data_IF_866579315075
#
_entry.id   IF_866579315075
#
_cell.length_a   1.000
_cell.length_b   1.000
_cell.length_c   1.000
_cell.angle_alpha   90.00
_cell.angle_beta   90.00
_cell.angle_gamma   90.00
#
_symmetry.space_group_name_H-M   'P 1'
#
loop_
_entity.id
_entity.type
_entity.pdbx_description
1 polymer ?
#
# COMPACT_ATOMS: atom_id res chain seq x y z
N UNK A 1 -16.19 12.55 -18.30
CA UNK A 1 -14.53 12.52 -18.93
C UNK A 1 -14.10 11.57 -18.03
N UNK A 2 -12.96 10.72 -18.74
CA UNK A 2 -12.34 9.37 -18.64
C UNK A 2 -11.37 10.01 -17.94
N UNK A 3 -10.54 11.10 -18.20
CA UNK A 3 -9.50 11.78 -17.18
C UNK A 3 -9.70 11.83 -15.45
N UNK A 4 -8.84 11.20 -15.17
CA UNK A 4 -8.81 11.18 -13.72
C UNK A 4 -7.46 11.76 -13.31
N UNK A 5 -7.26 13.10 -12.60
CA UNK A 5 -6.26 13.78 -11.84
C UNK A 5 -6.43 12.99 -10.87
N UNK A 6 -5.45 12.65 -10.10
CA UNK A 6 -4.97 12.00 -9.04
C UNK A 6 -3.56 12.50 -8.13
N UNK A 7 -3.54 12.67 -6.79
CA UNK A 7 -2.82 12.70 -5.84
C UNK A 7 -1.79 11.30 -5.37
N UNK A 8 -0.97 11.45 -4.85
CA UNK A 8 -0.05 10.58 -4.47
C UNK A 8 0.57 10.92 -2.73
N UNK A 9 -0.11 10.30 -2.01
CA UNK A 9 0.86 10.42 -0.50
C UNK A 9 1.60 9.58 -0.02
N UNK A 10 2.79 10.00 0.30
CA UNK A 10 3.88 8.85 0.53
C UNK A 10 4.50 8.73 -0.66
N UNK A 11 5.85 9.35 -1.13
CA UNK A 11 6.92 9.31 -2.10
C UNK A 11 8.40 7.93 -1.93
N UNK A 12 8.25 7.21 -1.10
CA UNK A 12 8.24 6.11 -1.17
C UNK A 12 8.86 5.16 -2.11
N UNK A 13 9.23 4.04 -2.04
CA UNK A 13 9.28 2.63 -2.77
C UNK A 13 7.79 2.26 -3.70
N UNK A 14 6.74 2.58 -3.11
CA UNK A 14 5.31 2.21 -3.62
C UNK A 14 4.70 3.97 -4.35
N UNK A 15 4.76 4.71 -3.63
CA UNK A 15 4.35 5.77 -4.17
C UNK A 15 5.04 6.54 -5.43
N UNK A 16 6.75 6.32 -5.32
CA UNK A 16 7.13 6.37 -6.76
C UNK A 16 6.90 5.58 -8.11
N UNK A 17 6.48 4.36 -7.75
CA UNK A 17 6.11 3.42 -8.48
C UNK A 17 4.96 3.68 -8.72
N UNK A 18 4.14 3.81 -8.07
CA UNK A 18 2.85 4.96 -8.31
C UNK A 18 2.68 5.40 -9.68
N UNK A 19 3.70 6.35 -9.39
CA UNK A 19 3.69 7.51 -9.99
C UNK A 19 5.16 7.38 -11.68
N UNK A 20 5.34 6.44 -12.00
CA UNK A 20 6.11 5.39 -12.84
C UNK A 20 5.05 4.58 -13.46
N UNK A 21 4.20 4.02 -13.11
CA UNK A 21 3.42 3.01 -13.93
C UNK A 21 2.32 3.85 -14.14
N UNK A 22 2.13 5.00 -13.65
CA UNK A 22 0.99 5.98 -14.09
C UNK A 22 1.11 6.62 -15.71
N UNK A 23 2.27 6.72 -15.83
CA UNK A 23 2.45 7.54 -17.50
C UNK A 23 2.45 5.91 -18.42
N UNK A 24 2.01 4.79 -17.92
CA UNK A 24 1.62 4.14 -18.75
C UNK A 24 0.38 3.54 -19.00
N UNK A 25 -0.16 4.44 -18.14
CA UNK A 25 -1.96 4.62 -18.02
C UNK A 25 -2.90 5.40 -18.63
N UNK A 26 -3.50 5.10 -19.56
CA UNK A 26 -4.52 6.09 -20.40
C UNK A 26 -5.54 6.58 -19.73
N UNK A 27 -5.78 7.75 -19.42
CA UNK A 27 -6.54 8.34 -18.70
C UNK A 27 -6.44 8.65 -17.00
N UNK A 28 -5.10 8.68 -16.71
CA UNK A 28 -4.56 9.04 -15.16
C UNK A 28 -3.48 10.30 -15.45
N UNK A 29 -3.65 11.00 -14.54
CA UNK A 29 -3.06 12.23 -14.73
C UNK A 29 -2.36 12.44 -13.31
N UNK A 30 -1.22 12.25 -12.38
CA UNK A 30 -1.04 12.83 -11.40
C UNK A 30 -0.88 14.03 -11.38
N UNK A 31 -1.17 14.62 -10.45
CA UNK A 31 -1.25 16.32 -10.28
C UNK A 31 -0.58 16.67 -9.35
N UNK A 32 -0.50 16.21 -7.97
CA UNK A 32 0.24 16.28 -6.88
C UNK A 32 0.66 15.16 -6.02
N UNK A 33 1.61 15.10 -5.40
CA UNK A 33 2.52 14.42 -4.81
C UNK A 33 3.09 14.84 -3.42
N UNK A 34 3.28 14.16 -2.14
CA UNK A 34 3.74 14.45 -1.32
C UNK A 34 4.52 13.38 -0.61
N UNK A 35 5.64 14.18 0.24
CA UNK A 35 6.01 13.19 1.64
C UNK A 35 6.05 13.86 3.16
N UNK A 36 7.01 13.82 3.79
CA UNK A 36 7.01 14.32 5.08
C UNK A 36 7.65 15.59 4.85
N UNK A 37 8.53 15.71 3.65
CA UNK A 37 9.63 17.00 3.70
C UNK A 37 9.04 18.29 3.06
N UNK A 38 7.82 17.75 2.49
CA UNK A 38 6.89 18.95 0.96
C UNK A 38 6.15 18.53 0.50
N UNK A 39 5.63 18.89 -0.59
CA UNK A 39 4.64 18.40 -1.61
C UNK A 39 5.17 18.68 -2.77
N UNK A 40 4.56 18.27 -4.03
CA UNK A 40 4.53 19.21 -5.14
C UNK A 40 3.35 18.78 -5.72
N UNK A 41 2.78 20.16 -6.89
CA UNK A 41 1.42 20.57 -7.21
C UNK A 41 1.84 21.09 -8.80
N UNK A 42 1.03 20.35 -9.60
CA UNK A 42 0.99 20.86 -10.79
C UNK A 42 -0.61 20.30 -11.75
N UNK A 43 -1.42 20.91 -11.85
CA UNK A 43 -2.47 20.91 -12.19
C UNK A 43 -2.95 20.59 -13.66
N UNK A 44 -1.73 21.07 -14.37
CA UNK A 44 -1.37 20.45 -15.98
C UNK A 44 -1.07 19.00 -15.77
N UNK A 45 -0.32 18.26 -14.97
CA UNK A 45 0.29 17.40 -14.29
C UNK A 45 1.77 17.26 -14.27
N UNK A 46 2.20 16.74 -12.92
CA UNK A 46 3.79 16.64 -12.76
C UNK A 46 4.67 16.15 -13.28
N UNK A 47 5.86 16.47 -13.69
CA UNK A 47 6.71 15.97 -14.54
C UNK A 47 7.72 14.84 -13.71
N UNK A 48 6.66 13.55 -13.79
CA UNK A 48 6.78 12.61 -13.09
C UNK A 48 8.63 12.23 -13.50
N UNK A 49 9.32 11.81 -14.85
CA UNK A 49 10.28 11.62 -15.05
C UNK A 49 11.19 12.63 -13.70
N UNK A 50 11.24 14.13 -13.91
CA UNK A 50 12.14 14.75 -13.51
C UNK A 50 11.74 14.32 -11.47
N UNK A 51 10.61 14.43 -11.33
CA UNK A 51 10.46 14.13 -9.91
C UNK A 51 11.22 12.83 -9.40
N UNK A 52 10.91 11.96 -10.28
CA UNK A 52 11.62 10.62 -10.26
C UNK A 52 13.62 10.35 -10.03
N UNK A 53 13.40 11.13 -11.08
CA UNK A 53 15.23 11.83 -10.90
C UNK A 53 15.46 12.17 -9.75
N UNK A 54 15.11 13.54 -9.29
CA UNK A 54 15.53 13.96 -8.25
C UNK A 54 15.62 13.48 -7.33
N UNK A 55 14.07 12.70 -6.69
CA UNK A 55 14.39 11.89 -5.53
C UNK A 55 14.68 10.20 -5.22
N UNK A 56 15.72 9.88 -6.37
CA UNK A 56 16.25 8.49 -6.62
C UNK A 56 17.43 8.47 -5.57
N UNK A 57 17.50 7.78 -4.79
CA UNK A 57 18.16 7.19 -3.51
C UNK A 57 18.09 8.39 -2.33
N UNK A 58 16.78 9.51 -2.21
CA UNK A 58 17.22 10.67 -1.67
C UNK A 58 16.13 10.39 -1.05
N UNK A 59 15.26 9.15 -0.61
CA UNK A 59 13.65 8.78 0.61
C UNK A 59 13.56 9.30 1.89
N UNK A 60 12.88 10.44 1.86
CA UNK A 60 12.33 10.54 3.24
C UNK A 60 11.57 9.48 3.91
N UNK A 61 12.73 8.27 4.41
CA UNK A 61 12.62 7.41 5.03
C UNK A 61 13.58 7.39 6.10
N UNK A 62 13.48 7.48 7.42
CA UNK A 62 14.10 7.56 8.70
C UNK A 62 14.05 8.73 9.68
N UNK A 63 13.36 8.42 10.49
CA UNK A 63 14.00 9.26 11.82
C UNK A 63 15.36 10.45 11.57
N UNK A 64 14.63 11.68 11.76
CA UNK A 64 15.90 12.78 12.08
C UNK A 64 16.24 12.66 13.40
N UNK A 65 18.12 12.79 13.63
CA UNK A 65 18.26 13.52 14.96
C UNK A 65 17.38 14.40 15.62
N UNK A 66 16.89 14.17 16.71
CA UNK A 66 16.40 15.28 17.30
C UNK A 66 15.77 16.40 17.54
N UNK A 67 14.52 16.15 16.58
CA UNK A 67 12.83 16.99 16.35
C UNK A 67 11.92 16.24 16.96
N UNK A 68 11.37 16.57 17.98
CA UNK A 68 10.64 16.09 18.73
C UNK A 68 9.13 16.16 18.44
N UNK A 69 8.58 16.07 17.19
CA UNK A 69 7.50 15.66 16.31
C UNK A 69 6.80 14.38 16.73
N UNK A 70 5.28 14.91 17.56
CA UNK A 70 4.58 14.49 17.89
C UNK A 70 3.68 12.99 17.00
N UNK A 71 4.03 13.07 15.56
CA UNK A 71 3.69 12.32 14.82
C UNK A 71 4.93 11.70 13.90
N UNK A 72 5.18 10.72 14.03
CA UNK A 72 6.70 9.85 13.44
C UNK A 72 5.73 9.33 12.24
N UNK A 73 5.95 9.74 11.01
CA UNK A 73 5.48 8.99 9.90
C UNK A 73 6.15 7.63 9.72
N UNK A 74 6.77 7.36 10.27
CA UNK A 74 7.54 5.98 10.32
C UNK A 74 8.83 5.25 11.24
N UNK A 75 8.25 4.95 12.35
CA UNK A 75 8.38 4.71 13.42
C UNK A 75 9.66 4.33 13.81
N UNK A 76 10.05 5.61 14.74
CA UNK A 76 11.38 5.83 15.68
C UNK A 76 12.51 4.56 16.33
N UNK A 77 13.57 4.61 15.12
CA UNK A 77 14.39 4.12 16.15
C UNK A 77 15.52 4.90 15.69
N UNK A 78 16.20 5.32 16.70
CA UNK A 78 17.90 6.01 17.20
C UNK A 78 18.69 5.68 16.29
N UNK A 79 19.23 6.30 15.04
CA UNK A 79 20.35 5.84 14.53
C UNK A 79 21.62 6.27 15.59
N UNK A 80 22.38 4.82 15.31
CA UNK A 80 23.95 5.01 16.23
C UNK A 80 25.08 5.54 14.72
N UNK A 81 25.91 6.55 15.34
CA UNK A 81 26.60 6.94 14.45
C UNK A 81 27.96 6.32 13.96
N UNK A 82 27.67 5.92 12.56
CA UNK A 82 28.44 5.74 11.34
C UNK A 82 29.19 4.51 10.72
N UNK A 83 28.83 4.80 9.41
CA UNK A 83 29.64 4.34 8.51
C UNK A 83 29.39 4.78 7.02
N UNK A 84 30.09 5.31 6.76
CA UNK A 84 29.97 6.68 4.78
C UNK A 84 30.80 5.44 3.96
N UNK A 85 30.08 4.79 2.87
CA UNK A 85 30.44 4.74 1.74
C UNK A 85 29.94 5.61 0.44
N UNK A 86 30.79 5.14 -0.68
CA UNK A 86 30.94 6.48 -1.44
C UNK A 86 29.55 5.93 -2.47
N UNK A 87 28.55 7.34 -2.60
CA UNK A 87 27.33 7.33 -2.96
C UNK A 87 26.29 8.08 -2.47
N UNK A 88 26.70 9.22 -2.14
CA UNK A 88 26.15 10.10 -0.84
C UNK A 88 24.58 10.24 -1.27
N UNK A 89 23.59 9.09 -1.09
CA UNK A 89 22.44 9.17 -0.82
C UNK A 89 21.81 10.34 0.36
N UNK A 90 20.98 11.47 0.32
CA UNK A 90 20.91 12.54 1.39
C UNK A 90 19.73 12.52 2.02
N UNK A 91 20.23 12.36 3.70
CA UNK A 91 19.23 12.58 4.68
C UNK A 91 18.95 13.41 5.14
N UNK A 92 17.98 13.98 5.42
CA UNK A 92 17.55 15.58 5.69
C UNK A 92 16.85 16.34 5.07
N UNK A 93 16.43 17.78 5.52
CA UNK A 93 15.36 18.75 5.27
C UNK A 93 15.26 19.04 3.63
N UNK A 94 16.18 18.79 3.33
CA UNK A 94 16.21 18.48 1.23
C UNK A 94 16.09 17.36 0.56
N UNK A 95 15.90 16.38 1.38
CA UNK A 95 15.82 15.04 0.93
C UNK A 95 14.36 14.35 0.60
N UNK A 96 13.87 13.88 -0.30
CA UNK A 96 12.27 13.65 -0.28
C UNK A 96 12.10 14.44 -1.68
N UNK A 97 10.81 14.92 -1.58
CA UNK A 97 9.59 15.57 -2.82
C UNK A 97 10.65 16.89 -2.68
N UNK A 98 10.85 17.62 -1.84
CA UNK A 98 11.52 19.05 -2.26
C UNK A 98 13.24 18.84 -2.68
N UNK A 99 13.94 17.56 -3.38
CA UNK A 99 14.59 17.46 -4.26
C UNK A 99 14.64 18.00 -5.50
N UNK A 100 13.26 17.56 -5.70
CA UNK A 100 12.49 18.10 -6.93
C UNK A 100 12.30 19.59 -7.15
N UNK A 101 12.60 20.49 -8.75
CA UNK A 101 11.96 21.50 -9.04
C UNK A 101 10.44 21.78 -8.65
N UNK A 102 9.82 20.77 -8.72
CA UNK A 102 8.66 20.91 -8.34
C UNK A 102 7.98 20.94 -7.03
N UNK A 103 9.21 20.60 -6.23
CA UNK A 103 8.36 20.16 -4.60
C UNK A 103 9.04 21.92 -4.19
N UNK A 104 7.67 22.40 -3.19
CA UNK A 104 8.13 23.01 -1.87
C UNK A 104 8.16 22.31 -0.35
N UNK A 105 9.06 23.16 0.32
CA UNK A 105 9.04 22.50 1.77
C UNK A 105 7.84 22.83 2.33
N UNK A 106 7.31 21.90 3.61
CA UNK A 106 6.01 21.97 4.13
C UNK A 106 6.08 20.87 5.30
N UNK A 107 5.94 21.84 7.17
CA UNK A 107 4.99 20.98 7.85
C UNK A 107 4.17 20.08 7.75
N UNK A 108 3.43 20.48 7.08
CA UNK A 108 2.31 19.91 6.31
C UNK A 108 1.55 19.39 5.44
N UNK A 109 2.40 18.33 4.82
CA UNK A 109 2.37 18.16 3.51
C UNK A 109 0.64 17.44 2.82
N UNK A 110 0.26 16.82 3.99
CA UNK A 110 -1.02 15.99 3.84
C UNK A 110 -2.14 17.60 3.52
N UNK A 111 -2.05 18.13 4.64
CA UNK A 111 -3.00 19.58 4.53
C UNK A 111 -3.33 20.53 3.19
N UNK A 112 -1.81 20.36 2.98
CA UNK A 112 -1.46 20.99 1.63
C UNK A 112 -1.94 20.31 0.42
N UNK A 113 -2.45 18.58 0.23
CA UNK A 113 -2.60 18.48 -0.35
C UNK A 113 -3.81 18.13 -0.64
N UNK A 114 -4.95 18.43 0.74
CA UNK A 114 -6.52 18.75 1.27
C UNK A 114 -6.50 19.89 0.41
N UNK A 115 -6.02 20.96 0.51
CA UNK A 115 -6.53 22.02 0.19
C UNK A 115 -6.06 22.03 -1.28
N UNK A 116 -5.81 21.53 -2.20
CA UNK A 116 -6.01 21.47 -3.59
C UNK A 116 -7.24 20.06 -4.06
N UNK A 117 -7.67 19.81 -3.00
CA UNK A 117 -8.63 18.52 -3.18
C UNK A 117 -9.71 19.33 -4.51
N UNK A 118 -10.29 20.42 -4.47
CA UNK A 118 -11.66 21.01 -5.68
C UNK A 118 -10.52 20.41 -6.94
N UNK A 119 -9.32 20.25 -7.24
CA UNK A 119 -8.37 19.40 -8.56
C UNK A 119 -8.51 18.41 -8.59
N UNK A 120 -8.53 17.48 -7.54
CA UNK A 120 -8.31 16.14 -7.48
C UNK A 120 -9.39 15.12 -7.37
N UNK A 121 -9.27 14.51 -8.58
CA UNK A 121 -10.40 13.33 -8.58
C UNK A 121 -10.32 12.15 -7.76
N UNK A 122 -9.01 11.77 -7.22
CA UNK A 122 -8.79 10.77 -6.36
C UNK A 122 -7.03 11.02 -5.60
N UNK A 123 -7.31 10.15 -4.28
CA UNK A 123 -6.20 10.16 -3.64
C UNK A 123 -5.38 8.70 -3.45
N UNK A 124 -3.83 8.34 -4.07
CA UNK A 124 -3.51 7.51 -3.40
C UNK A 124 -2.75 7.39 -2.50
N UNK A 125 -2.94 6.93 -1.58
CA UNK A 125 -2.27 6.91 0.20
C UNK A 125 -1.50 5.71 0.28
N UNK A 126 -0.13 6.07 -0.36
CA UNK A 126 1.23 4.72 -0.35
C UNK A 126 1.77 5.11 0.71
N UNK A 127 1.23 5.90 2.46
CA UNK A 127 2.29 5.88 3.11
C UNK A 127 2.15 4.98 4.12
N UNK A 128 3.17 3.97 4.45
CA UNK A 128 3.28 2.84 5.74
C UNK A 128 2.12 3.39 7.10
N UNK A 129 1.68 1.92 7.33
CA UNK A 129 0.64 2.22 8.27
C UNK A 129 1.27 1.74 10.14
N UNK A 130 2.21 2.21 10.55
CA UNK A 130 3.17 1.85 11.89
C UNK A 130 1.98 2.04 12.48
N UNK A 131 1.26 3.16 13.14
CA UNK A 131 -0.08 3.71 13.55
C UNK A 131 -1.24 2.95 12.75
N UNK A 132 -1.56 2.47 14.02
CA UNK A 132 -2.95 1.65 13.37
C UNK A 132 -4.53 2.66 12.78
N UNK A 133 -4.17 3.60 12.91
CA UNK A 133 -4.98 4.35 13.09
C UNK A 133 -4.37 5.90 11.58
N UNK A 134 -3.39 5.48 11.22
CA UNK A 134 -2.99 6.59 10.70
C UNK A 134 -3.63 6.85 9.31
N UNK A 135 -3.78 5.66 8.65
CA UNK A 135 -4.92 5.85 7.49
C UNK A 135 -6.40 6.53 7.85
N UNK A 136 -7.51 5.99 8.71
CA UNK A 136 -8.26 6.52 8.82
C UNK A 136 -8.69 7.75 9.25
N UNK A 137 -7.27 8.54 10.22
CA UNK A 137 -7.58 9.54 10.21
C UNK A 137 -7.17 10.73 8.97
N UNK A 138 -6.30 10.01 8.42
CA UNK A 138 -6.18 10.39 6.97
C UNK A 138 -7.17 11.00 6.05
N UNK A 139 -8.28 9.72 6.40
CA UNK A 139 -9.80 9.78 5.58
C UNK A 139 -10.27 10.98 5.90
N UNK A 140 -10.44 10.74 7.36
CA UNK A 140 -11.14 12.07 8.39
C UNK A 140 -11.09 13.23 7.77
N UNK A 141 -9.59 13.70 7.57
CA UNK A 141 -9.14 15.06 7.97
C UNK A 141 -9.73 15.40 6.43
N UNK A 142 -9.46 14.34 4.68
CA UNK A 142 -10.13 14.85 3.74
C UNK A 142 -11.85 15.43 4.08
N UNK A 143 -12.55 14.18 4.64
CA UNK A 143 -14.15 13.88 5.23
C UNK A 143 -14.39 15.67 6.20
N UNK A 144 -13.40 15.94 6.86
CA UNK A 144 -13.78 17.12 7.18
C UNK A 144 -13.11 18.29 6.64
N UNK A 145 -12.46 18.39 5.78
CA UNK A 145 -11.99 19.39 4.12
C UNK A 145 -13.82 19.39 2.93
N UNK A 146 -14.30 18.66 3.56
CA UNK A 146 -15.49 18.72 2.82
C UNK A 146 -15.22 18.17 1.20
N UNK A 147 -14.50 17.39 1.29
CA UNK A 147 -13.56 16.44 -0.09
C UNK A 147 -14.61 15.41 -0.83
N UNK A 148 -14.93 16.07 -1.78
CA UNK A 148 -15.76 14.74 -2.90
C UNK A 148 -14.84 13.90 -3.68
N UNK A 149 -14.73 12.35 -3.46
CA UNK A 149 -13.96 12.11 -4.72
C UNK A 149 -13.86 10.94 -3.62
N UNK A 150 -12.18 10.05 -4.31
CA UNK A 150 -12.19 8.83 -4.11
C UNK A 150 -10.50 8.97 -3.27
N UNK A 151 -10.62 8.21 -1.80
CA UNK A 151 -9.28 7.65 -1.23
C UNK A 151 -9.42 6.16 -1.76
N UNK A 152 -7.62 5.82 -2.15
CA UNK A 152 -7.29 4.22 -2.16
C UNK A 152 -6.05 4.27 -1.50
N UNK A 153 -6.14 2.65 -0.42
CA UNK A 153 -4.96 2.36 -0.07
C UNK A 153 -4.30 0.93 -0.38
N UNK A 154 -3.09 0.55 0.08
CA UNK A 154 -2.77 -0.46 -0.42
C UNK A 154 -2.63 -1.09 1.11
N UNK A 155 -2.89 -1.12 2.11
CA UNK A 155 -2.96 -1.93 3.20
C UNK A 155 -3.32 -3.25 3.03
N UNK A 156 -2.24 -4.55 4.14
CA UNK A 156 -2.28 -5.23 4.73
C UNK A 156 -3.25 -5.49 5.61
N UNK A 157 -3.23 -4.82 6.59
CA UNK A 157 -3.76 -5.36 7.82
C UNK A 157 -4.93 -5.28 8.36
N UNK A 158 -5.84 -6.32 8.67
CA UNK A 158 -7.36 -6.97 8.53
C UNK A 158 -8.16 -5.50 9.81
N UNK A 159 -7.25 -5.23 11.07
CA UNK A 159 -7.80 -4.20 12.23
C UNK A 159 -8.03 -2.89 11.71
N UNK A 160 -7.52 -2.38 10.49
CA UNK A 160 -8.26 -1.09 9.68
C UNK A 160 -8.70 -1.20 9.61
N UNK A 161 -9.57 -1.95 8.47
CA UNK A 161 -10.59 -2.37 7.95
C UNK A 161 -11.93 -2.35 8.56
N UNK A 162 -11.88 -2.49 9.98
CA UNK A 162 -12.95 -2.67 10.94
C UNK A 162 -12.68 -1.08 11.61
N UNK A 163 -11.59 -0.04 11.27
CA UNK A 163 -11.84 1.16 12.03
C UNK A 163 -12.02 2.14 10.76
N UNK A 164 -12.18 2.16 9.19
CA UNK A 164 -12.65 2.51 8.60
C UNK A 164 -14.51 2.16 8.21
N UNK A 165 -14.82 0.54 8.06
CA UNK A 165 -16.18 0.69 8.43
C UNK A 165 -16.38 1.54 9.57
N UNK A 166 -16.20 1.20 11.04
CA UNK A 166 -16.83 2.43 12.06
C UNK A 166 -16.75 4.02 11.40
N UNK A 167 -16.15 4.52 10.37
CA UNK A 167 -16.48 5.78 9.85
C UNK A 167 -17.54 5.74 8.67
N UNK A 168 -17.61 4.98 7.92
CA UNK A 168 -18.42 4.62 6.76
C UNK A 168 -19.37 5.60 6.39
N UNK A 169 -20.24 5.92 7.54
CA UNK A 169 -21.43 6.79 7.30
C UNK A 169 -20.73 8.09 7.02
N UNK A 170 -19.76 8.42 7.71
CA UNK A 170 -18.94 9.84 7.85
C UNK A 170 -18.52 10.04 6.16
N UNK A 171 -17.73 8.76 5.63
CA UNK A 171 -17.48 8.88 4.00
C UNK A 171 -18.61 8.92 3.09
N UNK A 172 -19.65 8.38 3.54
CA UNK A 172 -20.62 8.39 2.51
C UNK A 172 -21.37 9.53 2.77
N UNK A 173 -21.27 10.76 3.82
CA UNK A 173 -22.16 12.30 3.93
C UNK A 173 -20.98 12.96 3.42
N UNK A 174 -19.88 12.79 3.34
CA UNK A 174 -18.55 13.36 2.42
C UNK A 174 -18.53 13.40 1.21
N UNK A 175 -19.54 12.42 0.43
CA UNK A 175 -19.18 12.20 -0.80
C UNK A 175 -18.02 11.37 -1.37
N UNK A 176 -17.44 10.57 0.14
CA UNK A 176 -15.95 9.87 -0.34
C UNK A 176 -16.11 8.12 -0.83
N UNK A 177 -15.81 8.09 -1.44
CA UNK A 177 -15.68 6.60 -2.22
C UNK A 177 -14.35 5.98 -1.54
N UNK A 178 -14.07 5.25 -0.66
CA UNK A 178 -12.76 4.67 -0.09
C UNK A 178 -12.29 3.44 -0.59
N UNK A 179 -11.17 2.98 -1.42
CA UNK A 179 -10.93 1.61 -1.79
C UNK A 179 -9.58 1.12 -0.85
N UNK A 180 -10.27 -0.09 0.04
CA UNK A 180 -9.05 -0.25 0.56
C UNK A 180 -8.11 -1.43 0.46
N UNK A 181 -7.09 -1.44 0.90
CA UNK A 181 -6.41 -2.76 0.63
C UNK A 181 -6.54 -2.80 -0.96
N UNK A 182 -5.86 -2.37 -1.85
CA UNK A 182 -6.53 -2.10 -2.91
C UNK A 182 -4.77 -2.83 -3.68
N UNK A 183 -3.99 -3.15 -2.92
CA UNK A 183 -2.61 -3.48 -3.75
C UNK A 183 -2.94 -5.13 -4.75
N UNK A 184 -1.70 -5.87 -4.13
CA UNK A 184 -1.61 -7.06 -4.42
C UNK A 184 -2.50 -8.20 -3.82
N UNK A 185 -1.86 -8.19 -2.44
CA UNK A 185 -2.55 -8.91 -1.35
C UNK A 185 -2.66 -8.13 -0.05
N UNK A 186 -3.71 -7.49 0.72
CA UNK A 186 -4.77 -7.50 -0.45
C UNK A 186 -4.77 -6.72 -1.27
N UNK A 187 -5.69 -6.98 -1.95
CA UNK A 187 -5.97 -6.75 -3.79
C UNK A 187 -6.22 -7.82 -5.15
N UNK A 188 -4.88 -7.42 -5.28
CA UNK A 188 -5.53 -8.33 -6.70
C UNK A 188 -5.32 -9.64 -6.57
N UNK A 189 -5.30 -10.47 -5.42
CA UNK A 189 -5.28 -11.75 -5.14
C UNK A 189 -6.45 -11.86 -4.36
N UNK A 190 -7.12 -10.94 -3.68
CA UNK A 190 -8.48 -10.94 -3.04
C UNK A 190 -9.55 -10.95 -4.00
N UNK A 191 -9.22 -10.08 -5.44
CA UNK A 191 -10.50 -9.76 -6.12
C UNK A 191 -10.39 -11.28 -7.10
N UNK A 192 -9.47 -11.74 -7.22
CA UNK A 192 -8.91 -13.43 -8.10
C UNK A 192 -9.95 -14.13 -7.34
N UNK A 193 -9.86 -14.20 -5.94
CA UNK A 193 -10.33 -15.32 -4.61
C UNK A 193 -12.08 -14.96 -5.00
N UNK A 194 -12.20 -13.70 -4.93
CA UNK A 194 -13.96 -13.52 -5.20
C UNK A 194 -14.67 -14.13 -6.47
N UNK A 195 -13.33 -14.14 -7.38
CA UNK A 195 -13.87 -14.36 -9.00
C UNK A 195 -13.90 -16.40 -8.72
N UNK A 196 -13.02 -16.72 -8.38
CA UNK A 196 -13.13 -18.24 -8.51
C UNK A 196 -13.92 -18.54 -7.72
N UNK A 197 -14.34 -17.73 -5.94
CA UNK A 197 -15.15 -18.68 -5.63
C UNK A 197 -17.07 -18.95 -5.94
N UNK A 198 -16.78 -18.37 -7.05
CA UNK A 198 -18.01 -18.09 -8.02
C UNK A 198 -18.45 -20.05 -8.57
N UNK A 199 -18.15 -20.66 -8.06
CA UNK A 199 -17.61 -21.86 -8.98
C UNK A 199 -17.97 -22.77 -7.81
N UNK A 200 -18.37 -22.31 -6.32
CA UNK A 200 -19.01 -23.42 -5.27
C UNK A 200 -20.17 -22.45 -4.92
N UNK A 201 -20.89 -23.83 -3.92
CA UNK A 201 -21.87 -23.60 -3.32
C UNK A 201 -21.53 -23.07 -1.52
N UNK A 202 -20.39 -22.94 -1.25
CA UNK A 202 -19.50 -23.34 -0.16
C UNK A 202 -17.89 -23.52 -0.27
N UNK A 203 -17.43 -22.05 0.61
CA UNK A 203 -16.09 -22.22 0.22
C UNK A 203 -15.92 -22.22 1.30
N UNK A 204 -14.65 -23.47 1.27
CA UNK A 204 -14.27 -24.14 2.47
C UNK A 204 -13.02 -23.35 3.10
N UNK A 205 -11.96 -22.65 2.07
CA UNK A 205 -10.59 -22.05 2.44
C UNK A 205 -9.75 -20.83 1.29
N UNK A 206 -9.33 -20.59 1.73
CA UNK A 206 -8.94 -19.66 0.55
C UNK A 206 -7.43 -19.46 0.66
N UNK A 207 -6.42 -19.84 0.38
CA UNK A 207 -4.88 -20.14 0.80
C UNK A 207 -4.37 -18.82 -0.01
N UNK A 208 -3.74 -18.19 0.40
CA UNK A 208 -3.01 -17.18 -0.41
C UNK A 208 -1.33 -17.55 0.17
N UNK A 209 0.09 -17.66 -1.15
CA UNK A 209 1.11 -18.16 -0.78
C UNK A 209 1.86 -16.84 -1.80
N UNK A 210 2.70 -15.96 -0.97
CA UNK A 210 3.60 -14.96 -1.44
C UNK A 210 4.92 -14.87 -1.93
N UNK A 211 5.50 -14.83 -2.87
CA UNK A 211 7.00 -14.81 -3.11
C UNK A 211 7.15 -12.97 -3.53
N UNK A 212 8.19 -12.83 -2.21
CA UNK A 212 8.72 -11.44 -2.95
C UNK A 212 10.15 -11.70 -2.88
N UNK A 213 11.28 -10.78 -4.12
CA UNK A 213 12.36 -11.08 -4.01
C UNK A 213 12.10 -9.23 -4.29
N UNK A 214 13.76 -8.78 -3.13
CA UNK A 214 13.70 -7.53 -3.57
C UNK A 214 15.22 -7.13 -4.03
N UNK A 215 14.46 -6.30 -5.60
CA UNK A 215 15.55 -6.47 -6.42
C UNK A 215 16.62 -4.78 -5.83
N UNK A 216 16.27 -4.01 -5.21
CA UNK A 216 17.08 -2.96 -4.28
C UNK A 216 17.55 -3.24 -3.35
N UNK A 217 17.27 -4.71 -2.85
CA UNK A 217 17.68 -5.18 -1.22
C UNK A 217 16.82 -4.31 -0.01
N UNK A 218 17.24 -4.44 1.32
CA UNK A 218 16.87 -4.00 2.40
C UNK A 218 16.13 -2.71 2.36
N UNK A 219 17.74 -1.82 1.95
CA UNK A 219 17.14 -0.34 2.22
C UNK A 219 16.56 0.11 1.85
N UNK A 220 16.11 -0.14 0.32
CA UNK A 220 15.00 0.96 -0.55
C UNK A 220 13.72 0.49 -0.21
N UNK A 221 13.61 -0.55 0.68
CA UNK A 221 12.42 -1.06 1.04
C UNK A 221 12.12 -1.72 2.80
N UNK A 222 12.61 -0.57 3.73
CA UNK A 222 12.96 -0.96 5.32
C UNK A 222 11.72 -0.65 5.55
N UNK A 223 10.91 0.12 4.97
CA UNK A 223 9.44 -0.04 5.56
C UNK A 223 8.77 -0.83 5.59
N UNK A 224 8.94 -1.21 4.10
CA UNK A 224 8.08 -3.03 3.97
C UNK A 224 8.53 -4.25 4.57
N UNK A 225 9.87 -4.00 4.92
CA UNK A 225 10.23 -5.13 5.71
C UNK A 225 10.38 -5.61 7.05
N UNK A 226 10.30 -3.48 7.35
CA UNK A 226 9.95 -4.16 8.94
C UNK A 226 8.43 -3.98 9.25
N UNK A 227 7.55 -3.80 8.53
CA UNK A 227 6.57 -4.24 8.79
C UNK A 227 5.85 -5.65 8.53
N UNK A 228 7.06 -6.59 7.61
CA UNK A 228 7.13 -8.13 7.50
C UNK A 228 7.17 -8.60 8.81
N UNK A 229 8.53 -8.16 9.38
CA UNK A 229 8.97 -8.50 10.28
C UNK A 229 7.69 -8.83 11.79
N UNK A 230 7.24 -7.34 11.73
CA UNK A 230 6.05 -8.30 12.75
C UNK A 230 4.90 -8.86 12.54
N UNK A 231 5.12 -9.78 11.55
CA UNK A 231 4.47 -10.95 11.29
C UNK A 231 5.27 -12.21 11.52
N UNK A 232 6.22 -12.04 11.69
CA UNK A 232 7.29 -13.30 12.21
C UNK A 232 7.13 -13.98 13.82
N UNK A 233 7.32 -15.15 14.08
CA UNK A 233 7.14 -15.74 15.12
C UNK A 233 7.84 -15.08 16.42
N UNK A 234 6.93 -14.78 17.48
CA UNK A 234 7.90 -13.60 18.71
C UNK A 234 8.31 -11.90 18.36
N UNK A 235 7.43 -12.20 17.24
CA UNK A 235 7.54 -9.89 16.94
C UNK A 235 6.49 -9.59 16.73
N UNK A 236 5.66 -8.69 16.92
CA UNK A 236 4.84 -7.55 16.72
C UNK A 236 5.19 -6.38 16.14
N UNK A 237 4.15 -5.56 16.11
CA UNK A 237 4.01 -4.05 15.36
C UNK A 237 4.80 -3.08 16.18
N UNK A 238 4.75 -3.17 17.90
CA UNK A 238 6.12 -2.28 18.33
C UNK A 238 7.21 -3.21 18.52
N UNK A 239 7.56 -4.79 18.65
CA UNK A 239 8.90 -4.80 19.08
C UNK A 239 9.82 -4.52 17.14
N UNK A 240 8.70 -4.63 16.32
CA UNK A 240 9.34 -4.39 15.05
C UNK A 240 9.93 -2.67 14.86
N UNK A 241 8.62 -1.96 15.00
CA UNK A 241 9.02 -0.29 15.51
C UNK A 241 10.08 -0.10 16.41
N UNK A 242 10.73 -0.67 17.14
CA UNK A 242 11.50 -0.40 18.17
C UNK A 242 13.16 -1.14 17.80
N UNK A 243 12.96 -2.10 17.02
CA UNK A 243 14.75 -2.71 16.36
C UNK A 243 15.43 -1.57 15.67
N UNK A 244 16.73 -1.44 15.80
CA UNK A 244 17.62 -1.02 15.44
C UNK A 244 17.90 -1.50 13.89
N UNK A 245 18.82 -0.83 13.36
CA UNK A 245 19.20 -1.54 11.76
C UNK A 245 20.09 -2.64 12.09
N UNK A 246 20.60 -2.32 12.65
CA UNK A 246 21.58 -3.45 13.07
C UNK A 246 20.69 -4.89 13.57
N UNK A 247 19.55 -4.86 14.55
CA UNK A 247 19.25 -5.69 15.03
C UNK A 247 18.44 -6.28 13.94
N UNK A 248 17.62 -5.79 13.05
CA UNK A 248 17.17 -6.11 11.27
C UNK A 248 17.97 -6.90 11.05
N UNK A 249 19.24 -6.26 10.37
CA UNK A 249 20.46 -7.16 9.73
C UNK A 249 20.62 -8.22 10.51
N UNK A 250 20.64 -8.41 12.11
CA UNK A 250 21.11 -9.87 12.87
C UNK A 250 20.11 -10.66 12.29
N UNK A 251 18.53 -9.88 12.28
CA UNK A 251 17.65 -11.04 12.03
C UNK A 251 17.59 -11.95 10.49
N UNK A 252 18.05 -10.91 9.94
CA UNK A 252 18.18 -11.31 7.94
C UNK A 252 19.53 -12.19 7.87
N UNK A 253 20.29 -11.93 8.95
CA UNK A 253 21.36 -12.98 8.63
C UNK A 253 21.08 -14.50 9.11
N UNK A 254 20.48 -14.87 10.42
CA UNK A 254 20.12 -15.62 11.02
C UNK A 254 19.05 -16.40 10.31
N UNK A 255 18.23 -15.72 9.46
CA UNK A 255 17.54 -16.55 8.43
C UNK A 255 18.39 -16.68 7.32
N UNK A 256 19.41 -16.55 6.95
CA UNK A 256 19.84 -16.68 5.66
C UNK A 256 19.41 -15.37 4.45
N UNK A 257 18.95 -14.63 4.94
CA UNK A 257 18.35 -13.39 3.89
C UNK A 257 16.89 -13.99 3.34
N UNK A 258 15.96 -15.28 3.91
CA UNK A 258 15.13 -15.37 3.67
C UNK A 258 14.09 -15.25 4.97
N UNK A 259 13.06 -15.05 4.86
CA UNK A 259 12.20 -15.03 5.92
C UNK A 259 11.26 -15.40 4.84
N UNK A 260 10.43 -16.60 6.04
CA UNK A 260 8.71 -17.23 5.83
C UNK A 260 7.97 -16.58 6.68
N UNK A 261 6.92 -16.88 6.43
CA UNK A 261 5.50 -15.95 7.27
C UNK A 261 4.43 -17.44 6.83
N UNK A 262 3.94 -17.42 8.06
CA UNK A 262 2.53 -18.57 7.95
C UNK A 262 1.55 -17.70 9.31
N UNK A 263 -0.15 -18.14 8.36
CA UNK A 263 -0.85 -17.07 9.59
C UNK A 263 -0.85 -15.59 9.44
N UNK A 264 -0.04 -15.18 8.59
CA UNK A 264 -0.19 -13.61 8.53
C UNK A 264 -1.50 -12.85 9.10
N UNK A 265 -1.72 -11.69 10.27
CA UNK A 265 -2.53 -10.69 9.78
C UNK A 265 -3.03 -10.38 8.52
N UNK A 266 -3.88 -10.50 7.83
CA UNK A 266 -3.86 -10.01 6.69
C UNK A 266 -5.29 -9.58 6.36
N UNK A 267 -5.63 -8.46 5.90
CA UNK A 267 -6.99 -7.73 5.60
C UNK A 267 -7.55 -8.70 4.31
N UNK A 268 -7.17 -9.82 3.94
CA UNK A 268 -7.93 -10.21 2.72
C UNK A 268 -9.02 -11.44 3.69
N UNK A 269 -8.92 -11.51 4.69
CA UNK A 269 -9.36 -11.97 5.34
C UNK A 269 -11.17 -11.41 5.50
N UNK A 270 -11.13 -10.19 5.84
CA UNK A 270 -12.35 -9.69 6.33
C UNK A 270 -13.10 -8.75 5.41
N UNK A 271 -12.07 -9.18 4.08
CA UNK A 271 -12.57 -8.04 3.00
C UNK A 271 -13.54 -9.32 1.95
N UNK A 272 -12.89 -10.76 1.91
CA UNK A 272 -13.80 -11.61 1.50
C UNK A 272 -15.14 -12.23 2.79
N UNK A 273 -14.69 -12.08 3.88
CA UNK A 273 -16.16 -11.85 4.87
C UNK A 273 -16.93 -11.43 4.69
N UNK A 274 -16.74 -10.17 4.69
CA UNK A 274 -17.38 -9.11 4.34
C UNK A 274 -18.23 -9.37 2.49
N UNK A 275 -17.60 -9.33 2.02
CA UNK A 275 -18.06 -9.93 0.93
C UNK A 275 -19.44 -11.01 0.69
N UNK A 276 -19.51 -11.87 1.78
CA UNK A 276 -20.21 -13.00 2.07
C UNK A 276 -19.71 -14.19 1.49
N UNK A 277 -17.86 -13.94 1.03
CA UNK A 277 -17.74 -15.52 0.23
C UNK A 277 -17.17 -16.50 1.23
N UNK A 278 -16.79 -16.42 2.04
CA UNK A 278 -16.47 -17.37 3.46
C UNK A 278 -16.12 -16.72 4.37
N UNK A 279 -16.14 -17.41 5.96
CA UNK A 279 -15.68 -16.70 6.96
C UNK A 279 -13.93 -16.53 7.49
N UNK A 280 -13.79 -15.20 7.81
CA UNK A 280 -12.68 -14.85 7.74
C UNK A 280 -11.71 -15.89 8.37
N UNK A 281 -11.90 -16.63 9.14
CA UNK A 281 -11.38 -17.97 10.00
C UNK A 281 -10.32 -18.86 9.14
N UNK A 282 -11.46 -18.84 7.37
CA UNK A 282 -11.01 -19.69 6.50
C UNK A 282 -9.81 -19.67 5.96
N UNK A 283 -9.63 -18.39 5.80
CA UNK A 283 -8.12 -17.42 5.17
C UNK A 283 -7.24 -17.52 5.60
N UNK A 284 -6.29 -18.11 4.99
CA UNK A 284 -4.67 -17.86 5.12
C UNK A 284 -3.94 -17.38 4.62
N UNK A 285 -3.04 -15.95 4.76
CA UNK A 285 -1.91 -15.96 4.20
C UNK A 285 -0.79 -15.94 4.74
N UNK A 286 0.15 -16.55 3.96
CA UNK A 286 1.68 -16.99 3.85
C UNK A 286 2.62 -16.50 2.96
N UNK A 287 3.76 -16.80 2.82
CA UNK A 287 4.73 -16.17 2.04
C UNK A 287 6.48 -16.10 2.36
N UNK A 288 6.93 -15.78 1.24
CA UNK A 288 8.63 -16.26 1.33
C UNK A 288 9.27 -14.58 0.69
N UNK A 289 9.72 -13.74 1.77
CA UNK A 289 10.70 -13.05 1.54
C UNK A 289 12.08 -13.06 1.36
N UNK A 290 12.63 -13.12 0.36
CA UNK A 290 14.02 -13.04 -0.16
C UNK A 290 14.70 -11.33 -0.62
N UNK A 291 15.44 -11.23 0.80
CA UNK A 291 15.87 -9.51 0.97
C UNK A 291 17.11 -9.50 0.33
N UNK A 292 18.12 -10.69 -0.34
CA UNK A 292 19.43 -10.78 -0.74
C UNK A 292 19.05 -11.28 -2.82
N UNK A 293 18.09 -11.74 -2.71
CA UNK A 293 17.56 -12.16 -4.31
C UNK A 293 16.67 -10.79 -5.00
N UNK A 294 16.60 -10.89 -5.99
CA UNK A 294 15.36 -9.97 -6.78
C UNK A 294 14.69 -10.83 -7.66
N UNK A 295 15.03 -11.78 -7.51
CA UNK A 295 14.38 -13.24 -8.21
C UNK A 295 13.16 -13.85 -7.01
N UNK A 296 12.04 -13.79 -7.51
CA UNK A 296 10.71 -14.71 -6.37
C UNK A 296 11.37 -15.71 -6.34
N UNK A 297 11.13 -15.96 -4.65
CA UNK A 297 11.64 -16.98 -3.85
C UNK A 297 10.54 -18.27 -4.35
N UNK A 298 9.24 -18.01 -4.59
CA UNK A 298 8.28 -18.32 -4.89
C UNK A 298 7.44 -18.09 -5.65
N UNK A 299 6.66 -18.57 -6.71
CA UNK A 299 5.12 -18.48 -7.26
C UNK A 299 4.08 -17.78 -6.31
N UNK A 300 3.72 -16.89 -6.60
CA UNK A 300 2.30 -16.32 -6.38
C UNK A 300 1.63 -16.60 -6.63
N UNK A 301 0.62 -17.19 -5.59
CA UNK A 301 -0.64 -17.35 -5.54
C UNK A 301 -1.80 -17.70 -5.08
N UNK A 302 -2.93 -17.51 -5.39
CA UNK A 302 -4.06 -17.81 -4.54
C UNK A 302 -5.13 -19.06 -5.04
N UNK A 303 -5.23 -20.34 -4.31
CA UNK A 303 -5.98 -21.11 -4.00
C UNK A 303 -7.28 -20.85 -3.82
N UNK A 304 -8.77 -21.43 -3.85
CA UNK A 304 -9.90 -21.30 -3.60
C UNK A 304 -10.42 -22.69 -3.49
N UNK A 305 -10.67 -23.11 -2.21
CA UNK A 305 -11.26 -24.57 -2.21
C UNK A 305 -13.18 -24.83 -1.79
N UNK A 306 -13.64 -25.21 -2.33
CA UNK A 306 -14.92 -25.25 -2.16
C UNK A 306 -15.65 -26.58 -2.78
N UNK A 307 -17.45 -26.63 -2.23
CA UNK A 307 -17.62 -27.67 -2.50
C UNK A 307 -18.75 -26.68 -3.71
N UNK A 308 -18.78 -27.58 -4.86
CA UNK A 308 -19.99 -27.41 -6.26
C UNK A 308 -20.89 -27.80 -5.89
N UNK A 309 -21.95 -27.02 -6.67
CA UNK A 309 -23.66 -27.46 -6.81
C UNK A 309 -23.69 -28.95 -7.41
N UNK A 310 -22.47 -29.86 -7.56
CA UNK A 310 -22.44 -31.09 -8.27
C UNK A 310 -22.04 -32.16 -6.44
N UNK A 311 -22.04 -31.11 -5.41
CA UNK A 311 -21.44 -32.13 -3.91
C UNK A 311 -19.84 -32.58 -4.30
N UNK A 312 -19.21 -31.99 -5.03
CA UNK A 312 -17.66 -32.40 -5.35
C UNK A 312 -17.32 -31.09 -5.04
N UNK A 313 -15.89 -31.72 -4.18
CA UNK A 313 -15.05 -30.94 -3.69
C UNK A 313 -13.89 -30.20 -4.72
N UNK A 314 -13.40 -29.37 -4.76
CA UNK A 314 -12.49 -28.54 -5.73
C UNK A 314 -11.91 -27.10 -5.54
N UNK A 315 -10.76 -27.21 -6.44
CA UNK A 315 -10.00 -26.06 -5.75
C UNK A 315 -9.71 -25.04 -7.48
N UNK A 316 -9.63 -24.11 -6.96
CA UNK A 316 -9.24 -23.07 -8.55
C UNK A 316 -7.92 -22.56 -7.95
N UNK A 317 -7.19 -22.54 -8.69
CA UNK A 317 -6.05 -21.17 -8.51
C UNK A 317 -5.68 -20.70 -9.42
N UNK A 318 -5.44 -19.31 -8.36
CA UNK A 318 -4.63 -18.63 -9.51
C UNK A 318 -3.29 -17.93 -9.57
N UNK A 319 -2.53 -17.84 -10.27
CA UNK A 319 -1.08 -17.58 -9.99
C UNK A 319 -0.52 -16.32 -11.10
N UNK A 320 0.43 -15.52 -10.00
CA UNK A 320 0.99 -14.38 -10.54
C UNK A 320 2.57 -14.73 -11.48
N UNK A 321 2.82 -14.67 -12.43
CA UNK A 321 4.36 -15.00 -13.25
C UNK A 321 5.21 -14.45 -12.72
N UNK A 322 6.31 -15.00 -12.29
CA UNK A 322 7.49 -14.98 -11.91
C UNK A 322 8.16 -13.68 -11.73
N UNK A 323 7.92 -13.03 -13.30
CA UNK A 323 8.83 -11.51 -14.01
C UNK A 323 7.97 -10.55 -13.18
N UNK A 324 6.62 -10.46 -12.61
CA UNK A 324 5.92 -9.41 -12.49
C UNK A 324 6.24 -9.26 -10.69
N UNK A 325 6.97 -7.75 -10.67
CA UNK A 325 7.55 -7.77 -9.64
C UNK A 325 6.59 -7.24 -8.43
N UNK A 326 7.04 -7.25 -7.21
CA UNK A 326 5.95 -7.08 -5.81
C UNK A 326 5.51 -5.37 -6.36
N UNK A 327 5.87 -4.24 -6.89
CA UNK A 327 5.43 -2.96 -7.07
C UNK A 327 4.59 -3.39 -8.49
N UNK A 328 4.95 -4.04 -9.37
CA UNK A 328 3.78 -4.15 -10.75
C UNK A 328 2.53 -4.84 -10.18
N UNK A 329 2.34 -5.77 -9.07
CA UNK A 329 1.24 -6.25 -8.46
C UNK A 329 0.69 -5.09 -7.57
N UNK A 330 1.37 -4.70 -6.83
CA UNK A 330 0.72 -3.33 -6.03
C UNK A 330 0.45 -2.62 -6.61
N UNK A 331 0.92 -2.03 -7.20
CA UNK A 331 0.55 -0.26 -7.64
C UNK A 331 -0.14 -0.50 -9.41
N UNK A 332 0.15 -1.38 -10.58
CA UNK A 332 -0.85 -1.88 -11.17
C UNK A 332 -2.90 -1.69 -10.81
N UNK A 333 -2.87 -2.85 -9.83
CA UNK A 333 -4.38 -3.00 -8.86
C UNK A 333 -4.25 -2.02 -8.46
N UNK A 334 -3.48 -1.20 -7.67
CA UNK A 334 -4.26 0.23 -6.92
C UNK A 334 -4.62 0.91 -8.08
N UNK A 335 -3.82 1.42 -9.26
CA UNK A 335 -4.36 2.88 -10.25
C UNK A 335 -5.77 1.69 -10.83
N UNK A 336 -6.08 0.56 -11.21
CA UNK A 336 -6.99 -0.01 -11.64
C UNK A 336 -8.44 0.41 -10.40
N UNK A 337 -8.42 -0.30 -9.30
CA UNK A 337 -9.18 0.47 -8.61
C UNK A 337 -9.04 1.63 -8.30
N UNK A 338 -8.39 2.79 -8.05
CA UNK A 338 -8.64 3.79 -8.45
C UNK A 338 -9.60 4.21 -9.56
N UNK A 339 -8.94 3.58 -10.96
CA UNK A 339 -10.23 4.53 -11.98
C UNK A 339 -11.62 3.99 -11.65
N UNK A 340 -11.53 2.26 -10.87
CA UNK A 340 -13.16 1.58 -10.36
C UNK A 340 -13.81 2.57 -9.49
N UNK A 341 -13.02 3.08 -8.45
CA UNK A 341 -13.30 4.17 -7.04
C UNK A 341 -14.23 5.51 -7.56
N UNK A 342 -13.40 5.88 -8.81
CA UNK A 342 -13.89 6.57 -9.48
C UNK A 342 -14.86 7.19 -10.22
N UNK A 343 -14.85 5.51 -11.21
CA UNK A 343 -16.38 5.42 -11.28
C UNK A 343 -17.83 5.28 -10.72
N UNK A 344 -17.26 4.89 -9.22
CA UNK A 344 -18.39 4.24 -8.48
C UNK A 344 -18.65 5.61 -7.72
N UNK A 345 -17.74 6.43 -7.66
CA UNK A 345 -17.67 8.00 -6.97
C UNK A 345 -18.54 8.79 -7.39
N UNK A 346 -18.48 9.32 -9.12
CA UNK A 346 -19.44 9.55 -9.96
C UNK A 346 -20.85 9.16 -10.35
N UNK A 347 -21.09 8.04 -10.24
CA UNK A 347 -22.14 7.41 -9.90
C UNK A 347 -22.92 7.35 -8.48
N UNK A 348 -22.40 8.01 -7.70
CA UNK A 348 -23.33 8.20 -6.39
C UNK A 348 -22.67 7.42 -5.37
N UNK A 349 -22.21 6.09 -5.70
CA UNK A 349 -21.83 4.98 -4.69
C UNK A 349 -20.50 5.60 -3.90
N UNK A 350 -21.16 5.89 -2.79
CA UNK A 350 -19.92 6.42 -1.87
C UNK A 350 -19.41 5.56 -0.71
N UNK A 351 -18.79 5.39 0.24
CA UNK A 351 -18.44 4.59 1.29
C UNK A 351 -17.07 3.92 1.24
N UNK A 352 -17.05 2.55 1.62
CA UNK A 352 -15.96 1.72 1.98
C UNK A 352 -16.00 0.64 1.32
N UNK A 353 -15.17 0.75 0.08
CA UNK A 353 -15.11 -0.54 -0.66
C UNK A 353 -13.91 -1.91 -0.74
N UNK A 354 -13.73 -2.74 -1.38
CA UNK A 354 -12.50 -3.71 -1.05
C UNK A 354 -12.66 -4.32 -2.35
N UNK A 355 -11.53 -5.26 -2.83
CA UNK A 355 -11.30 -5.54 -3.49
C UNK A 355 -12.48 -6.68 -4.45
N UNK A 356 -12.71 -7.20 -3.31
CA UNK A 356 -13.86 -8.03 -3.98
C UNK A 356 -15.49 -7.24 -3.85
N UNK A 357 -15.62 -6.18 -3.71
CA UNK A 357 -16.28 -5.55 -3.86
C UNK A 357 -16.97 -4.96 -5.40
N UNK A 358 -15.42 -4.72 -6.07
CA UNK A 358 -15.37 -3.66 -7.18
C UNK A 358 -14.37 -4.37 -8.36
N UNK A 359 -14.94 -4.44 -9.59
CA UNK A 359 -13.70 -4.67 -10.61
C UNK A 359 -13.14 -3.66 -11.06
N UNK A 360 -11.61 -4.09 -10.98
CA UNK A 360 -11.32 -2.97 -11.29
C UNK A 360 -10.73 -2.63 -12.93
N UNK A 361 -10.37 -1.35 -13.13
CA UNK A 361 -10.28 -0.95 -14.13
C UNK A 361 -8.83 -0.69 -15.16
N UNK A 362 -8.90 -1.41 -16.19
CA UNK A 362 -7.26 -1.51 -16.87
C UNK A 362 -6.72 -0.18 -17.32
#
# INVERSE_FOLDING_TARGET
MNDVRFAVLGTGGIGRRTLDVSREKDGLTPVAACDRNGVAVDHEGLDVPELLEATEGNIASGPEDGVNDDIATDGGAKADAGTATDGVKQHGEEAGIVASEQGRPTETPIDDIIAESDDIDAVLVALPNLEHDFIPRVAERFAEAEYEGVLVDVLKRSRVIGMLDDREDRLKESGITFVCGAGATPGFLTGAAALAAQSFVEVEEVEIWWGVGLKSGYEDNRGTVREDIAHLDGYDIETAREMSEAEIETLIEDHDGVLEFHDMEHADDVLLERAGICDAEDVHVGGVLDVRSDKKPTTTTVSVTGTTFDGETGTNTFELDDVTSMEANVNGPALGYLKAGVRNNRAGHYGVFGPADLMPGF
#
